data_IF_669674029015
#
_entry.id   IF_669674029015
#
_cell.length_a   1.000
_cell.length_b   1.000
_cell.length_c   1.000
_cell.angle_alpha   90.00
_cell.angle_beta   90.00
_cell.angle_gamma   90.00
#
_symmetry.space_group_name_H-M   'P 1'
#
loop_
_entity.id
_entity.type
_entity.pdbx_description
1 polymer ?
#
# COMPACT_ATOMS: atom_id res chain seq x y z
N UNK A 1 -2.34 -5.09 3.73
CA UNK A 1 -2.15 -6.23 3.12
C UNK A 1 -1.45 -7.13 3.50
N UNK A 2 -2.56 -8.02 3.67
CA UNK A 2 -2.15 -9.77 4.69
C UNK A 2 -0.72 -10.01 4.19
N UNK A 3 0.35 -9.92 5.30
CA UNK A 3 1.42 -10.81 4.69
C UNK A 3 0.99 -12.68 4.73
N UNK A 4 1.07 -12.67 3.58
CA UNK A 4 1.20 -14.32 3.52
C UNK A 4 2.19 -14.89 3.82
N UNK A 5 2.54 -15.33 4.86
CA UNK A 5 3.71 -16.28 5.46
C UNK A 5 3.18 -17.30 5.21
N UNK A 6 3.67 -18.16 4.08
CA UNK A 6 3.47 -19.38 3.55
C UNK A 6 4.38 -19.89 4.60
N UNK A 7 4.22 -20.59 5.71
CA UNK A 7 5.22 -21.30 6.17
C UNK A 7 5.35 -22.42 5.72
N UNK A 8 6.59 -22.74 4.77
CA UNK A 8 7.37 -24.11 4.58
C UNK A 8 6.59 -24.85 5.49
N UNK A 9 5.71 -25.58 5.24
CA UNK A 9 5.45 -27.19 5.67
C UNK A 9 5.44 -28.12 4.69
N UNK A 10 6.56 -29.15 5.27
CA UNK A 10 6.42 -30.73 5.04
C UNK A 10 7.88 -31.13 4.77
N UNK A 11 8.29 -31.74 4.16
CA UNK A 11 9.68 -32.53 4.07
C UNK A 11 11.12 -31.41 3.58
N UNK A 12 10.46 -30.07 3.74
CA UNK A 12 11.33 -29.03 3.03
C UNK A 12 11.54 -28.21 4.58
N UNK A 13 11.27 -28.62 5.58
CA UNK A 13 11.49 -28.50 7.00
C UNK A 13 13.00 -28.69 7.93
N UNK A 14 12.81 -29.95 7.47
CA UNK A 14 13.63 -30.87 8.16
C UNK A 14 15.24 -30.65 7.52
N UNK A 15 16.23 -29.78 8.71
CA UNK A 15 17.40 -29.77 7.93
C UNK A 15 18.24 -30.71 7.81
N UNK A 16 18.98 -31.00 6.76
CA UNK A 16 19.79 -31.86 6.56
C UNK A 16 20.39 -32.52 7.63
N UNK A 17 20.93 -33.46 8.25
CA UNK A 17 21.94 -34.04 9.39
C UNK A 17 22.91 -34.01 8.53
N UNK A 18 24.25 -33.30 9.55
CA UNK A 18 25.80 -33.47 8.89
C UNK A 18 26.34 -34.53 8.80
N UNK A 19 26.36 -35.08 7.59
CA UNK A 19 27.22 -36.14 7.49
C UNK A 19 28.48 -36.69 8.23
N UNK A 20 28.24 -37.57 9.11
CA UNK A 20 29.36 -37.96 10.26
C UNK A 20 30.32 -38.67 8.86
N UNK A 21 31.30 -37.57 8.94
CA UNK A 21 32.38 -38.73 8.32
C UNK A 21 32.94 -40.36 9.10
N UNK A 22 32.11 -41.05 8.79
CA UNK A 22 32.44 -42.10 9.17
C UNK A 22 31.03 -43.17 9.83
N UNK A 23 31.17 -43.94 8.80
CA UNK A 23 30.45 -45.43 9.01
C UNK A 23 30.22 -46.13 7.86
N UNK A 24 31.05 -46.95 7.00
CA UNK A 24 30.77 -47.22 5.85
C UNK A 24 29.62 -48.11 6.41
N UNK A 25 28.21 -48.22 6.31
CA UNK A 25 27.51 -49.33 6.16
C UNK A 25 26.21 -48.93 4.90
N UNK A 26 26.04 -49.87 4.01
CA UNK A 26 25.23 -50.28 3.05
C UNK A 26 23.47 -50.04 3.26
N UNK A 27 23.11 -48.35 2.99
CA UNK A 27 21.42 -48.29 3.22
C UNK A 27 21.17 -47.60 1.29
N UNK A 28 20.41 -48.43 0.87
CA UNK A 28 20.26 -47.67 -0.39
C UNK A 28 19.41 -46.08 0.29
N UNK A 29 19.74 -45.34 0.58
CA UNK A 29 19.38 -44.06 0.66
C UNK A 29 20.51 -42.59 0.10
N UNK A 30 20.29 -42.92 -1.19
CA UNK A 30 21.29 -41.94 -2.46
C UNK A 30 20.64 -40.69 -2.17
N UNK A 31 21.93 -39.91 -1.07
CA UNK A 31 21.15 -38.64 -0.31
C UNK A 31 21.83 -37.66 -2.08
N UNK A 32 22.69 -37.96 -3.24
CA UNK A 32 22.22 -37.29 -4.56
C UNK A 32 20.91 -37.07 -5.01
N UNK A 33 20.32 -38.03 -4.82
CA UNK A 33 18.73 -38.42 -5.45
C UNK A 33 17.69 -37.32 -4.74
N UNK A 34 17.65 -37.37 -3.14
CA UNK A 34 17.13 -36.62 -2.40
C UNK A 34 17.33 -35.08 -2.90
N UNK A 35 18.80 -34.68 -3.34
CA UNK A 35 19.02 -33.42 -3.25
C UNK A 35 18.83 -32.88 -4.94
N UNK A 36 18.46 -33.91 -5.54
CA UNK A 36 18.29 -33.73 -7.27
C UNK A 36 16.58 -33.20 -7.20
N UNK A 37 15.51 -34.11 -6.44
CA UNK A 37 14.06 -34.24 -5.75
C UNK A 37 13.98 -33.20 -5.47
N UNK A 38 14.55 -32.26 -4.34
CA UNK A 38 14.41 -30.78 -3.99
C UNK A 38 14.98 -30.02 -5.20
N UNK A 39 15.69 -30.20 -5.89
CA UNK A 39 15.89 -29.07 -6.79
C UNK A 39 14.70 -28.74 -8.35
N UNK A 40 14.61 -30.25 -8.15
CA UNK A 40 13.07 -30.15 -9.03
C UNK A 40 11.88 -29.43 -8.87
N UNK A 41 11.87 -30.02 -7.07
CA UNK A 41 10.56 -28.88 -6.69
C UNK A 41 10.71 -27.45 -6.89
N UNK A 42 11.99 -27.09 -6.13
CA UNK A 42 12.17 -25.97 -6.32
C UNK A 42 12.25 -24.91 -7.78
N UNK A 43 12.40 -25.69 -8.97
CA UNK A 43 12.27 -25.30 -10.29
C UNK A 43 10.75 -25.41 -10.64
N UNK A 44 10.09 -26.34 -10.32
CA UNK A 44 8.54 -25.98 -10.12
C UNK A 44 7.35 -24.81 -9.69
N UNK A 45 8.27 -24.84 -8.26
CA UNK A 45 7.63 -23.66 -7.43
C UNK A 45 7.90 -22.23 -7.79
N UNK A 46 9.26 -22.24 -8.72
CA UNK A 46 9.65 -20.39 -9.36
C UNK A 46 8.90 -20.61 -11.08
N UNK A 47 8.02 -21.77 -11.22
CA UNK A 47 7.29 -21.85 -12.92
C UNK A 47 8.83 -22.14 -13.71
N UNK A 48 10.05 -22.61 -13.85
CA UNK A 48 11.28 -22.96 -14.69
C UNK A 48 10.77 -24.18 -15.20
N UNK A 49 11.50 -24.16 -16.30
CA UNK A 49 11.24 -25.12 -17.95
C UNK A 49 12.37 -26.08 -17.49
N UNK A 50 12.71 -27.28 -17.66
CA UNK A 50 13.09 -28.24 -17.36
C UNK A 50 14.41 -28.43 -18.53
N UNK A 51 14.88 -26.58 -18.97
CA UNK A 51 15.65 -26.51 -19.99
C UNK A 51 17.53 -26.71 -19.34
N UNK A 52 17.96 -26.76 -20.42
CA UNK A 52 19.96 -26.61 -19.71
C UNK A 52 19.93 -25.37 -18.74
N UNK A 53 19.44 -24.30 -18.78
CA UNK A 53 19.42 -23.11 -17.96
C UNK A 53 18.38 -23.55 -16.53
N UNK A 54 17.84 -24.12 -16.22
CA UNK A 54 17.09 -24.31 -15.68
C UNK A 54 18.06 -24.21 -13.69
N UNK A 55 18.97 -23.93 -13.83
CA UNK A 55 19.46 -23.95 -12.51
C UNK A 55 20.10 -22.89 -12.39
N UNK A 56 20.77 -22.54 -13.64
CA UNK A 56 20.85 -20.44 -13.24
C UNK A 56 19.84 -19.77 -13.69
N UNK A 57 18.89 -20.01 -14.02
CA UNK A 57 17.26 -19.12 -13.83
C UNK A 57 16.97 -19.86 -12.41
N UNK A 58 17.19 -20.63 -11.69
CA UNK A 58 16.75 -21.00 -10.32
C UNK A 58 17.82 -20.10 -9.29
N UNK A 59 18.81 -20.17 -9.32
CA UNK A 59 19.93 -19.14 -8.74
C UNK A 59 19.63 -17.78 -8.71
N UNK A 60 19.32 -17.26 -9.72
CA UNK A 60 18.70 -15.59 -9.94
C UNK A 60 17.48 -15.69 -9.51
N UNK A 61 16.39 -16.39 -9.18
CA UNK A 61 15.39 -16.32 -8.69
C UNK A 61 15.28 -16.52 -6.84
N UNK A 62 16.00 -17.18 -7.03
CA UNK A 62 16.40 -17.23 -5.12
C UNK A 62 17.82 -16.18 -4.94
N UNK A 63 17.95 -15.37 -6.00
CA UNK A 63 18.74 -14.10 -5.66
C UNK A 63 18.10 -12.91 -5.36
N UNK A 64 16.80 -13.34 -6.17
CA UNK A 64 15.81 -11.96 -6.25
C UNK A 64 15.17 -11.86 -4.60
N UNK A 65 14.67 -13.31 -4.80
CA UNK A 65 13.88 -13.69 -2.61
C UNK A 65 14.63 -13.20 -2.15
N UNK A 66 15.63 -13.97 -1.82
CA UNK A 66 16.45 -13.65 -0.55
C UNK A 66 17.93 -13.19 -0.27
N UNK A 67 18.43 -12.21 -1.32
CA UNK A 67 19.57 -11.31 -1.53
C UNK A 67 18.86 -10.03 -1.58
N UNK A 68 18.98 -8.96 -0.50
CA UNK A 68 18.73 -7.51 -0.73
C UNK A 68 19.43 -7.09 -1.94
N UNK A 69 20.29 -7.12 -2.08
CA UNK A 69 20.94 -6.34 -3.71
C UNK A 69 20.34 -6.65 -4.68
N UNK A 70 19.75 -8.28 -5.05
CA UNK A 70 19.43 -8.41 -6.28
C UNK A 70 17.30 -8.30 -6.16
N UNK A 71 16.86 -7.98 -5.01
CA UNK A 71 15.63 -7.52 -4.94
C UNK A 71 15.73 -6.20 -6.48
N UNK A 72 14.41 -6.37 -7.04
CA UNK A 72 13.91 -5.46 -7.76
C UNK A 72 13.13 -3.99 -6.84
N UNK A 73 14.13 -2.97 -7.21
CA UNK A 73 13.61 -1.68 -6.69
C UNK A 73 12.48 -1.64 -6.76
N UNK A 74 11.13 -1.12 -6.60
CA UNK A 74 9.85 -1.44 -7.02
C UNK A 74 9.95 0.27 -7.16
N UNK A 75 9.95 0.49 -8.49
CA UNK A 75 9.49 1.97 -9.26
C UNK A 75 9.03 2.18 -8.55
N UNK A 76 9.41 3.46 -7.12
CA UNK A 76 8.02 4.20 -6.76
C UNK A 76 7.21 5.05 -7.86
N UNK A 77 6.04 5.21 -7.76
CA UNK A 77 4.92 6.03 -8.75
C UNK A 77 5.28 7.54 -7.99
N UNK A 78 5.25 7.98 -9.21
CA UNK A 78 5.05 9.35 -8.22
C UNK A 78 4.12 9.79 -7.23
N UNK A 79 5.24 10.52 -6.25
CA UNK A 79 4.32 10.53 -4.91
C UNK A 79 2.82 11.08 -5.12
N UNK A 80 1.86 10.46 -5.03
CA UNK A 80 0.78 11.12 -5.38
C UNK A 80 0.29 12.21 -4.06
N UNK A 81 0.34 13.24 -4.57
CA UNK A 81 0.08 14.22 -3.41
C UNK A 81 -1.61 14.53 -2.97
N UNK A 82 -2.36 13.59 -3.32
CA UNK A 82 -3.32 13.12 -2.79
C UNK A 82 -3.44 11.77 -1.75
N UNK A 83 -3.51 12.26 -0.56
CA UNK A 83 -3.49 11.12 0.57
C UNK A 83 -4.98 10.67 0.32
N UNK A 84 -5.62 9.55 1.29
CA UNK A 84 -6.70 9.02 1.27
C UNK A 84 -7.46 10.22 2.52
N UNK A 85 -6.33 10.77 3.99
CA UNK A 85 -6.64 11.56 4.31
C UNK A 85 -6.69 12.93 4.02
N UNK A 86 -6.29 13.41 3.03
CA UNK A 86 -6.47 15.04 2.53
C UNK A 86 -7.76 15.02 1.71
N UNK A 87 -8.12 13.82 1.16
CA UNK A 87 -9.32 13.76 0.21
C UNK A 87 -10.51 13.80 1.14
N UNK A 88 -10.53 13.13 2.72
CA UNK A 88 -11.33 12.74 3.15
C UNK A 88 -11.74 14.41 4.14
N UNK A 89 -10.49 15.14 4.29
CA UNK A 89 -10.54 16.38 5.07
C UNK A 89 -11.73 17.29 3.80
N UNK A 90 -10.89 17.02 2.70
CA UNK A 90 -11.71 17.87 1.34
C UNK A 90 -13.12 17.81 1.82
N UNK A 91 -13.62 16.66 1.73
CA UNK A 91 -14.86 16.67 2.21
C UNK A 91 -15.76 16.84 3.38
N UNK A 92 -15.44 16.92 4.55
CA UNK A 92 -15.36 17.83 5.81
C UNK A 92 -15.39 19.34 5.40
N UNK A 93 -14.45 20.18 5.03
CA UNK A 93 -14.10 21.44 4.61
C UNK A 93 -15.37 21.93 3.54
N UNK A 94 -15.92 20.46 2.84
CA UNK A 94 -16.45 21.51 1.89
C UNK A 94 -17.88 21.26 2.51
N UNK A 95 -18.46 20.45 3.04
CA UNK A 95 -19.85 20.21 3.91
C UNK A 95 -19.67 21.40 5.53
N UNK A 96 -18.47 21.57 5.68
CA UNK A 96 -18.34 22.69 6.31
C UNK A 96 -18.62 24.53 5.87
N UNK A 97 -18.34 24.44 5.47
CA UNK A 97 -19.02 25.23 4.24
C UNK A 97 -19.87 25.64 3.76
N UNK A 98 -20.46 23.85 3.27
CA UNK A 98 -21.79 24.06 3.02
C UNK A 98 -23.49 24.53 3.87
N UNK A 99 -22.41 24.29 5.15
CA UNK A 99 -23.35 24.71 6.11
C UNK A 99 -23.41 25.95 7.05
N UNK A 100 -22.24 26.47 6.30
CA UNK A 100 -21.86 27.75 7.35
C UNK A 100 -23.03 28.91 7.24
N UNK A 101 -23.24 29.74 8.24
CA UNK A 101 -24.19 30.83 8.34
C UNK A 101 -25.37 30.35 7.94
N UNK A 102 -25.98 29.64 8.73
CA UNK A 102 -27.66 29.19 8.11
C UNK A 102 -28.18 29.56 6.51
N UNK A 103 -27.04 28.85 6.05
CA UNK A 103 -27.47 29.09 4.29
C UNK A 103 -27.05 27.75 4.00
N UNK A 104 -27.75 27.01 3.26
CA UNK A 104 -27.36 25.70 2.35
C UNK A 104 -26.95 26.42 0.89
N UNK A 105 -25.33 26.23 1.01
CA UNK A 105 -25.09 26.73 -0.21
C UNK A 105 -24.92 25.13 -1.00
N UNK A 106 -24.37 25.56 -2.50
CA UNK A 106 -24.37 24.56 -3.63
C UNK A 106 -22.98 23.78 -2.86
N UNK A 107 -22.72 22.52 -3.14
CA UNK A 107 -21.55 21.92 -3.66
C UNK A 107 -20.11 22.87 -4.34
N UNK A 108 -21.00 23.07 -5.38
CA UNK A 108 -19.79 24.52 -6.61
C UNK A 108 -19.63 25.20 -5.77
N UNK A 109 -20.33 26.12 -5.32
CA UNK A 109 -19.99 27.25 -4.37
C UNK A 109 -18.73 26.92 -3.30
N UNK A 110 -18.77 25.83 -2.31
CA UNK A 110 -18.00 25.59 -1.99
C UNK A 110 -16.49 24.68 -2.39
N UNK A 111 -16.59 24.61 -3.39
CA UNK A 111 -15.23 24.24 -4.03
C UNK A 111 -14.72 25.36 -4.48
N UNK A 112 -15.33 26.53 -4.82
CA UNK A 112 -15.11 27.78 -5.60
C UNK A 112 -14.28 28.32 -4.75
N UNK A 113 -14.87 28.20 -3.13
CA UNK A 113 -14.20 29.06 -1.92
C UNK A 113 -13.08 28.67 -1.83
N UNK A 114 -13.36 26.95 -1.46
CA UNK A 114 -11.35 26.00 -1.31
C UNK A 114 -11.01 26.28 -2.60
N UNK A 115 -11.12 26.62 -3.29
CA UNK A 115 -10.27 26.52 -4.64
C UNK A 115 -9.18 27.97 -4.53
N UNK A 116 -9.82 28.91 -3.52
CA UNK A 116 -9.28 30.39 -3.46
C UNK A 116 -7.95 30.20 -2.34
N UNK A 117 -8.14 29.11 -1.57
CA UNK A 117 -7.04 29.19 -0.50
C UNK A 117 -6.14 28.43 -1.05
N UNK A 118 -4.83 28.90 -0.56
CA UNK A 118 -3.35 28.41 -0.79
C UNK A 118 -2.87 26.97 -0.93
N UNK A 119 -3.47 26.43 0.49
CA UNK A 119 -3.69 24.77 0.61
C UNK A 119 -3.99 24.22 -0.08
N UNK A 120 -5.10 24.12 -0.58
CA UNK A 120 -5.83 23.72 -1.64
C UNK A 120 -5.57 23.44 -2.83
N UNK A 121 -4.77 24.65 -2.73
CA UNK A 121 -4.20 25.40 -4.18
C UNK A 121 -3.15 24.39 -4.45
N UNK A 122 -2.22 24.26 -3.65
CA UNK A 122 -0.70 23.53 -3.38
C UNK A 122 -1.15 21.68 -4.11
N UNK A 123 -2.08 21.45 -3.82
CA UNK A 123 -2.28 19.72 -3.62
C UNK A 123 -2.95 19.82 -5.39
N UNK A 124 -3.14 20.56 -6.00
CA UNK A 124 -3.52 20.77 -7.44
C UNK A 124 -2.82 20.40 -8.15
N UNK A 125 -2.73 20.05 -9.49
CA UNK A 125 -1.53 19.88 -10.64
C UNK A 125 -1.93 21.21 -11.38
N UNK A 126 -0.41 22.36 -11.79
CA UNK A 126 -1.22 23.86 -12.14
C UNK A 126 -1.52 23.21 -13.40
N UNK A 127 -1.47 21.78 -14.17
CA UNK A 127 -2.09 21.93 -15.72
C UNK A 127 -3.90 21.82 -15.94
N UNK A 128 -4.08 21.87 -14.41
CA UNK A 128 -5.82 21.43 -14.25
C UNK A 128 -6.57 22.75 -13.52
N UNK A 129 -7.89 22.77 -14.03
CA UNK A 129 -8.53 23.88 -13.49
C UNK A 129 -9.16 23.38 -12.46
N UNK A 130 -9.09 24.20 -11.51
CA UNK A 130 -8.67 24.00 -9.52
C UNK A 130 -9.86 23.44 -9.07
N UNK A 131 -11.17 24.02 -9.58
CA UNK A 131 -12.17 23.45 -9.42
C UNK A 131 -12.76 22.16 -9.47
N UNK A 132 -12.34 22.03 -10.68
CA UNK A 132 -12.53 20.62 -11.55
C UNK A 132 -11.88 19.49 -10.82
N UNK A 133 -10.45 19.77 -10.66
CA UNK A 133 -9.73 19.17 -9.64
C UNK A 133 -10.00 18.26 -8.69
N UNK A 134 -10.78 19.68 -7.56
CA UNK A 134 -11.44 19.33 -6.16
C UNK A 134 -12.58 18.65 -6.47
N UNK A 135 -13.24 19.10 -7.72
CA UNK A 135 -14.40 18.18 -7.81
C UNK A 135 -14.23 16.71 -8.11
N UNK A 136 -13.24 16.20 -8.44
CA UNK A 136 -12.96 14.81 -8.95
C UNK A 136 -12.50 14.09 -7.86
N UNK A 137 -11.82 14.84 -6.62
CA UNK A 137 -11.34 14.35 -5.66
C UNK A 137 -12.67 14.06 -4.60
N UNK A 138 -13.34 14.94 -4.35
CA UNK A 138 -14.69 15.08 -3.57
C UNK A 138 -15.28 13.87 -4.10
N UNK A 139 -15.84 13.62 -5.49
CA UNK A 139 -16.88 12.15 -5.53
C UNK A 139 -15.85 11.32 -5.33
N UNK A 140 -14.96 11.07 -5.26
CA UNK A 140 -14.12 10.07 -5.21
C UNK A 140 -13.88 9.04 -3.36
N UNK A 141 -13.70 10.79 -2.78
CA UNK A 141 -13.79 10.48 -1.30
C UNK A 141 -14.85 10.27 -0.54
N UNK A 142 -16.51 11.05 -1.47
CA UNK A 142 -17.62 11.81 -0.19
C UNK A 142 -17.88 9.67 0.37
N UNK A 143 -18.01 8.67 -0.54
CA UNK A 143 -18.64 7.45 -0.37
C UNK A 143 -17.35 6.25 0.74
N UNK A 144 -16.24 7.24 0.89
CA UNK A 144 -15.44 6.19 1.82
C UNK A 144 -15.23 6.06 3.20
N UNK A 145 -15.13 5.40 3.92
CA UNK A 145 -15.43 4.85 5.81
C UNK A 145 -14.66 6.39 6.26
N UNK A 146 -13.30 6.25 5.45
CA UNK A 146 -12.68 7.72 6.40
C UNK A 146 -13.27 9.01 6.59
N UNK A 147 -14.12 9.11 5.39
CA UNK A 147 -14.47 10.63 4.86
C UNK A 147 -15.44 10.96 5.31
N UNK A 148 -16.46 9.38 6.30
CA UNK A 148 -17.94 9.46 7.21
C UNK A 148 -17.25 9.34 8.62
N UNK A 149 -16.31 8.69 8.84
CA UNK A 149 -15.36 9.02 9.67
C UNK A 149 -15.72 10.03 10.22
N UNK A 150 -14.32 11.05 9.57
CA UNK A 150 -13.62 11.99 9.70
C UNK A 150 -14.87 13.18 9.83
N UNK A 151 -16.04 13.04 8.94
CA UNK A 151 -16.97 13.82 9.54
C UNK A 151 -17.81 13.68 10.29
N UNK A 152 -18.04 12.54 11.29
CA UNK A 152 -18.99 12.34 12.11
C UNK A 152 -17.92 12.99 13.27
N UNK A 153 -16.70 12.89 13.40
CA UNK A 153 -15.75 13.57 14.60
C UNK A 153 -15.74 14.93 14.33
N UNK A 154 -15.70 15.58 13.05
CA UNK A 154 -16.15 16.99 13.06
C UNK A 154 -17.32 17.35 13.78
N UNK A 155 -18.83 16.65 13.13
CA UNK A 155 -19.89 17.37 14.14
C UNK A 155 -19.91 16.56 15.79
N UNK A 156 -19.30 15.98 16.15
CA UNK A 156 -18.93 15.86 17.47
C UNK A 156 -18.32 16.95 18.14
N UNK A 157 -17.01 17.52 17.33
CA UNK A 157 -16.38 18.95 17.87
C UNK A 157 -17.13 19.92 17.70
N UNK A 158 -17.80 20.64 16.92
CA UNK A 158 -18.77 21.16 16.45
C UNK A 158 -20.30 21.05 17.80
N UNK A 159 -20.42 20.04 18.52
CA UNK A 159 -21.28 19.71 19.65
C UNK A 159 -20.56 20.48 20.91
N UNK A 160 -19.37 20.51 20.62
CA UNK A 160 -18.57 20.34 21.74
C UNK A 160 -17.64 22.07 21.86
N UNK A 161 -18.08 22.67 20.82
CA UNK A 161 -17.65 24.15 20.48
C UNK A 161 -16.13 23.80 20.36
N UNK A 162 -15.43 23.00 20.33
CA UNK A 162 -13.83 23.12 19.91
C UNK A 162 -13.12 23.41 18.14
N UNK A 163 -14.02 24.28 17.87
CA UNK A 163 -13.62 24.10 15.94
C UNK A 163 -12.12 25.29 15.91
N UNK A 164 -11.74 25.58 16.55
CA UNK A 164 -10.26 26.61 16.49
C UNK A 164 -9.41 25.35 15.81
N UNK A 165 -9.52 23.76 17.09
CA UNK A 165 -8.77 22.83 16.51
C UNK A 165 -9.03 22.24 15.30
N UNK A 166 -9.76 22.25 14.67
CA UNK A 166 -10.09 22.11 13.60
C UNK A 166 -8.91 22.17 12.43
N UNK A 167 -8.59 23.75 12.54
CA UNK A 167 -7.75 24.07 11.33
C UNK A 167 -6.71 23.77 11.22
N UNK A 168 -6.19 23.08 12.83
CA UNK A 168 -5.19 22.93 12.84
C UNK A 168 -4.64 21.01 12.65
N UNK A 169 -5.78 20.91 12.72
CA UNK A 169 -5.83 19.48 12.25
C UNK A 169 -5.83 18.92 10.43
N UNK A 170 -6.75 19.82 10.37
CA UNK A 170 -6.57 20.09 8.86
C UNK A 170 -5.12 20.57 8.08
N UNK A 171 -4.16 21.50 8.78
CA UNK A 171 -2.89 21.69 8.30
C UNK A 171 -1.91 20.38 8.56
N UNK A 172 -1.99 19.33 9.24
CA UNK A 172 -1.20 18.47 9.56
C UNK A 172 -1.72 17.30 8.78
N UNK A 173 -2.87 17.13 8.44
CA UNK A 173 -3.32 16.07 7.25
C UNK A 173 -3.14 16.23 5.94
N UNK A 174 -2.88 17.81 5.20
CA UNK A 174 -2.83 18.03 4.15
C UNK A 174 -1.59 19.05 3.68
N UNK A 175 -0.31 18.75 4.40
CA UNK A 175 0.96 18.23 3.89
C UNK A 175 1.41 17.48 3.39
#
# INVERSE_FOLDING_TARGET
MAKINKKIDGPLVEPMRPLIKGIIAQVQNDPYNSYNAKLKLLCEHYDLNSDRSQYSDLAIALAIDHVPGFKYKKKSGAKTKWTMWSRACLVVEIERLRNSKNQSHSIMWAITQLSKSSLWKSLVKSKKTPNHALRQQYYKAKEHFLSKALLSTYKKMEDKNTLDEWDDVVKLLCK
#
